data_IF_268137359025
#
_entry.id   IF_268137359025
#
_cell.length_a   1.000
_cell.length_b   1.000
_cell.length_c   1.000
_cell.angle_alpha   90.00
_cell.angle_beta   90.00
_cell.angle_gamma   90.00
#
_symmetry.space_group_name_H-M   'P 1'
#
loop_
_entity.id
_entity.type
_entity.pdbx_description
1 polymer ?
#
# COMPACT_ATOMS: atom_id res chain seq x y z
N UNK A 1 33.88 55.35 20.33
CA UNK A 1 33.44 54.97 19.22
C UNK A 1 33.45 53.32 19.36
N UNK A 2 32.93 52.72 19.80
CA UNK A 2 31.38 52.15 18.98
C UNK A 2 32.06 51.73 17.29
N UNK A 3 31.71 50.56 17.10
CA UNK A 3 31.69 49.22 17.49
C UNK A 3 32.25 47.91 16.28
N UNK A 4 32.13 46.71 16.95
CA UNK A 4 32.39 45.60 16.48
C UNK A 4 32.24 45.39 14.88
N UNK A 5 32.57 44.57 13.86
CA UNK A 5 32.16 43.78 12.32
C UNK A 5 33.06 42.87 12.53
N UNK A 6 32.69 41.60 13.40
CA UNK A 6 32.97 40.42 13.03
C UNK A 6 32.14 39.98 12.16
N UNK A 7 32.92 39.50 10.39
CA UNK A 7 32.71 39.28 9.28
C UNK A 7 31.92 38.01 9.73
N UNK A 8 30.61 37.56 9.92
CA UNK A 8 30.46 36.11 9.77
C UNK A 8 30.08 35.64 8.89
N UNK A 9 30.54 34.35 8.35
CA UNK A 9 30.01 34.21 7.02
C UNK A 9 28.92 33.56 7.66
N UNK A 10 27.71 33.36 6.65
CA UNK A 10 26.44 32.48 6.36
C UNK A 10 26.45 32.04 5.08
N UNK A 11 27.02 30.81 5.32
CA UNK A 11 26.42 29.60 4.24
C UNK A 11 24.54 29.46 4.26
N UNK A 12 23.60 30.36 3.18
CA UNK A 12 22.71 30.29 2.66
C UNK A 12 22.32 28.51 2.65
N UNK A 13 21.65 28.00 3.71
CA UNK A 13 22.00 26.29 3.22
C UNK A 13 19.91 26.84 2.50
N UNK A 14 19.99 26.41 1.56
CA UNK A 14 18.70 26.44 0.72
C UNK A 14 17.87 25.18 1.29
N UNK A 15 17.13 25.36 1.50
CA UNK A 15 16.66 23.98 2.53
C UNK A 15 15.62 23.39 0.91
N UNK A 16 16.19 21.58 1.37
CA UNK A 16 15.44 20.58 0.38
C UNK A 16 13.62 20.69 0.75
N UNK A 17 13.05 21.84 0.57
CA UNK A 17 11.59 21.37 0.21
C UNK A 17 11.20 19.74 0.22
N UNK A 18 11.49 19.00 0.98
CA UNK A 18 10.54 17.99 0.66
C UNK A 18 9.16 18.20 1.13
N UNK A 19 8.23 17.10 0.06
CA UNK A 19 7.32 16.86 0.68
C UNK A 19 6.94 15.98 1.51
N UNK A 20 7.07 16.05 2.60
CA UNK A 20 7.05 15.36 3.81
C UNK A 20 5.54 15.70 3.90
N UNK A 21 4.85 13.81 4.46
CA UNK A 21 3.85 13.88 5.18
C UNK A 21 2.96 15.20 5.88
N UNK A 22 2.11 15.88 6.15
CA UNK A 22 1.21 16.77 7.35
C UNK A 22 0.87 15.43 8.18
N UNK A 23 1.03 16.03 9.20
CA UNK A 23 0.59 15.01 10.64
C UNK A 23 -1.19 14.49 10.50
N UNK A 24 -1.74 15.64 9.76
CA UNK A 24 -3.19 15.05 9.09
C UNK A 24 -3.58 14.62 8.57
N UNK A 25 -2.43 14.55 6.97
CA UNK A 25 -1.94 13.32 6.44
C UNK A 25 -1.55 11.84 6.85
N UNK A 26 -0.99 12.09 7.39
CA UNK A 26 -0.26 10.68 8.28
C UNK A 26 -1.74 10.24 9.17
N UNK A 27 -2.13 10.71 10.14
CA UNK A 27 -3.87 10.20 10.89
C UNK A 27 -4.38 9.78 9.75
N UNK A 28 -5.17 10.53 8.48
CA UNK A 28 -6.01 9.57 7.98
C UNK A 28 -4.88 8.72 7.29
N UNK A 29 -4.03 8.54 7.11
CA UNK A 29 -3.88 7.26 6.19
C UNK A 29 -3.36 6.29 6.97
N UNK A 30 -3.28 6.35 8.48
CA UNK A 30 -3.32 5.21 9.99
C UNK A 30 -5.29 5.11 9.69
N UNK A 31 -5.97 5.71 9.55
CA UNK A 31 -7.04 5.55 9.99
C UNK A 31 -7.65 5.07 8.79
N UNK A 32 -7.78 4.91 7.49
CA UNK A 32 -7.85 4.43 6.41
C UNK A 32 -7.47 2.79 6.27
N UNK A 33 -5.99 2.41 6.98
CA UNK A 33 -4.96 1.40 6.87
C UNK A 33 -5.57 0.49 8.11
N UNK A 34 -6.45 1.05 8.93
CA UNK A 34 -7.31 0.54 10.18
C UNK A 34 -8.86 0.06 10.03
N UNK A 35 -9.17 0.72 9.05
CA UNK A 35 -10.56 0.43 8.53
C UNK A 35 -10.26 -0.82 7.22
N UNK A 36 -9.28 -0.53 6.75
CA UNK A 36 -9.31 -1.68 5.59
C UNK A 36 -8.60 -2.88 6.05
N UNK A 37 -8.29 -2.88 7.40
CA UNK A 37 -7.73 -4.24 8.12
C UNK A 37 -9.29 -5.03 8.38
N UNK A 38 -9.98 -3.99 8.86
CA UNK A 38 -11.62 -4.70 9.64
C UNK A 38 -11.96 -5.68 8.38
N UNK A 39 -12.32 -4.31 7.14
CA UNK A 39 -13.12 -4.84 5.69
C UNK A 39 -12.09 -6.21 5.24
N UNK A 40 -10.66 -6.84 5.68
CA UNK A 40 -10.25 -7.55 5.04
C UNK A 40 -10.44 -8.29 5.97
N UNK A 41 -10.63 -8.06 7.35
CA UNK A 41 -10.71 -9.27 8.13
C UNK A 41 -12.59 -9.88 7.81
N UNK A 42 -13.37 -9.54 7.79
CA UNK A 42 -14.65 -9.43 7.27
C UNK A 42 -14.67 -10.14 5.97
N UNK A 43 -14.11 -9.98 4.83
CA UNK A 43 -14.00 -10.60 3.42
C UNK A 43 -13.72 -11.57 3.74
N UNK A 44 -12.42 -12.07 4.63
CA UNK A 44 -12.24 -13.34 4.83
C UNK A 44 -12.54 -14.20 5.95
N UNK A 45 -13.52 -13.90 6.64
CA UNK A 45 -14.47 -14.46 7.97
C UNK A 45 -14.95 -15.84 7.21
N UNK A 46 -14.37 -16.89 7.71
CA UNK A 46 -14.46 -18.35 7.79
C UNK A 46 -13.45 -19.00 6.91
N UNK A 47 -13.02 -18.36 6.01
CA UNK A 47 -11.68 -18.74 5.49
C UNK A 47 -10.04 -18.83 6.48
N UNK A 48 -9.26 -20.21 6.37
CA UNK A 48 -8.04 -20.71 6.90
C UNK A 48 -6.98 -20.75 6.06
N UNK A 49 -6.16 -19.71 6.23
CA UNK A 49 -4.79 -19.71 5.71
C UNK A 49 -4.69 -20.56 5.57
N UNK A 50 -3.88 -20.95 3.78
CA UNK A 50 -3.18 -22.34 3.48
C UNK A 50 -1.90 -22.08 3.34
N UNK A 51 -0.92 -22.91 2.77
CA UNK A 51 0.69 -22.55 2.49
C UNK A 51 0.65 -21.64 1.08
N UNK A 52 1.70 -20.98 1.57
CA UNK A 52 2.05 -19.29 0.13
C UNK A 52 1.78 -20.69 -0.78
N UNK A 53 1.36 -19.66 -1.48
CA UNK A 53 1.93 -20.29 -3.00
C UNK A 53 2.15 -18.67 -3.73
N UNK A 54 3.21 -19.20 -4.90
CA UNK A 54 4.18 -18.55 -5.75
C UNK A 54 3.22 -17.43 -6.63
N UNK A 55 2.11 -18.52 -7.19
CA UNK A 55 0.86 -17.96 -8.47
C UNK A 55 0.12 -18.97 -8.55
N UNK A 56 -1.19 -18.27 -8.75
CA UNK A 56 -2.41 -18.77 -8.99
C UNK A 56 -2.16 -19.48 -10.10
N UNK A 57 -3.03 -21.29 -9.64
CA UNK A 57 -3.20 -22.32 -10.95
C UNK A 57 -3.93 -21.82 -11.59
N UNK A 58 -3.03 -21.50 -12.93
CA UNK A 58 -3.79 -21.35 -14.78
C UNK A 58 -5.23 -22.10 -14.88
N UNK A 59 -5.50 -23.31 -14.32
CA UNK A 59 -6.76 -23.87 -14.70
C UNK A 59 -7.60 -23.17 -13.97
N UNK A 60 -7.31 -22.44 -12.89
CA UNK A 60 -8.70 -21.43 -12.50
C UNK A 60 -9.09 -20.34 -13.48
N UNK A 61 -9.46 -20.43 -14.39
CA UNK A 61 -10.01 -19.60 -15.56
C UNK A 61 -11.17 -18.64 -15.30
N UNK A 62 -11.47 -18.25 -14.35
CA UNK A 62 -12.72 -17.62 -13.65
C UNK A 62 -12.57 -17.60 -12.07
N UNK A 63 -11.98 -16.15 -11.86
CA UNK A 63 -12.14 -15.64 -10.33
C UNK A 63 -12.79 -14.59 -10.38
N UNK A 64 -13.28 -13.66 -9.15
CA UNK A 64 -13.72 -12.40 -8.84
C UNK A 64 -12.14 -11.39 -8.28
N UNK A 65 -11.94 -10.50 -8.91
CA UNK A 65 -10.73 -9.91 -8.61
C UNK A 65 -11.53 -8.54 -7.60
N UNK A 66 -11.19 -8.58 -6.32
CA UNK A 66 -11.32 -7.15 -5.76
C UNK A 66 -10.32 -6.70 -4.73
N UNK A 67 -9.93 -5.44 -3.97
CA UNK A 67 -8.78 -4.90 -3.59
C UNK A 67 -9.29 -4.57 -2.38
N UNK A 68 -8.90 -4.13 -1.12
CA UNK A 68 -8.69 -4.04 0.01
C UNK A 68 -7.71 -3.14 0.36
N UNK A 69 -7.18 -1.80 0.32
CA UNK A 69 -6.18 -1.76 1.00
C UNK A 69 -5.14 -2.06 0.02
N UNK A 70 -3.91 -2.04 0.41
CA UNK A 70 -2.79 -3.10 -0.64
C UNK A 70 -3.10 -4.52 -0.74
N UNK A 71 -3.74 -4.94 -0.51
CA UNK A 71 -4.42 -6.53 -0.66
C UNK A 71 -5.07 -6.99 -1.90
N UNK A 72 -5.02 -7.71 -2.66
CA UNK A 72 -5.80 -8.15 -3.74
C UNK A 72 -6.14 -9.61 -3.38
N UNK A 73 -7.62 -9.30 -3.50
CA UNK A 73 -8.04 -10.96 -3.67
C UNK A 73 -8.81 -11.32 -4.64
N UNK A 74 -8.60 -12.38 -4.89
CA UNK A 74 -9.22 -13.07 -5.94
C UNK A 74 -10.50 -14.54 -5.90
N UNK A 75 -11.76 -14.32 -5.71
CA UNK A 75 -12.27 -15.06 -4.97
C UNK A 75 -12.46 -16.29 -5.83
N UNK A 76 -12.13 -17.66 -6.23
CA UNK A 76 -12.59 -18.45 -7.17
C UNK A 76 -14.50 -19.29 -7.03
N UNK A 77 -14.33 -18.98 -5.64
CA UNK A 77 -15.48 -19.59 -5.07
C UNK A 77 -16.25 -19.21 -3.34
N UNK A 78 -16.87 -20.09 -2.98
CA UNK A 78 -17.54 -19.85 -1.70
C UNK A 78 -16.58 -20.83 -0.29
N UNK A 79 -15.58 -21.27 -1.36
CA UNK A 79 -14.88 -22.40 -0.47
C UNK A 79 -13.19 -21.65 -0.68
N UNK A 80 -13.07 -21.34 -1.84
CA UNK A 80 -11.35 -20.84 -1.97
C UNK A 80 -11.19 -19.18 -2.34
N UNK A 81 -10.35 -18.67 -1.48
CA UNK A 81 -10.23 -17.20 -1.96
C UNK A 81 -8.13 -17.10 -1.91
N UNK A 82 -7.72 -16.69 -2.75
CA UNK A 82 -6.19 -16.35 -2.44
C UNK A 82 -5.83 -14.81 -2.21
N UNK A 83 -5.37 -14.95 -1.40
CA UNK A 83 -4.83 -13.23 -1.07
C UNK A 83 -3.61 -13.04 -1.51
N UNK A 84 -3.38 -11.71 -2.38
CA UNK A 84 -1.73 -11.33 -2.70
C UNK A 84 -1.92 -9.88 -2.02
N UNK A 85 -0.53 -9.63 -0.77
CA UNK A 85 -0.23 -9.04 -0.58
C UNK A 85 0.62 -8.14 -1.00
N UNK A 86 0.48 -6.33 -1.38
CA UNK A 86 1.02 -5.68 -2.19
C UNK A 86 1.67 -5.25 -1.79
N UNK A 87 3.48 -4.71 -2.18
CA UNK A 87 3.99 -3.44 -1.76
C UNK A 87 4.18 -2.54 -3.10
N UNK A 88 4.01 -1.41 -2.38
CA UNK A 88 3.93 -0.01 -3.00
C UNK A 88 2.58 0.31 -3.68
N UNK A 89 1.76 -0.50 -3.51
CA UNK A 89 0.49 0.21 -3.90
C UNK A 89 -0.70 0.62 -2.81
N UNK A 90 -0.60 1.72 -2.37
CA UNK A 90 -1.53 1.96 -1.17
C UNK A 90 -3.02 2.40 -1.67
N UNK A 91 -3.15 2.73 -2.82
CA UNK A 91 -4.66 3.52 -3.13
C UNK A 91 -5.34 2.87 -4.25
N UNK A 92 -4.93 1.37 -4.14
CA UNK A 92 -5.64 0.47 -5.28
C UNK A 92 -6.93 0.58 -5.54
N UNK A 93 -7.80 0.89 -4.88
CA UNK A 93 -9.48 1.23 -4.66
C UNK A 93 -9.12 2.87 -5.54
N UNK A 94 -8.60 3.77 -5.51
CA UNK A 94 -8.13 5.05 -5.66
C UNK A 94 -8.00 5.33 -7.15
N UNK A 95 -7.52 4.26 -7.90
CA UNK A 95 -7.06 4.90 -9.21
C UNK A 95 -5.36 3.86 -9.10
N UNK A 96 -4.71 3.38 -8.14
CA UNK A 96 -2.97 2.97 -8.98
C UNK A 96 -3.46 1.63 -9.21
N UNK A 97 -2.84 1.42 -10.48
CA UNK A 97 -2.58 0.52 -11.17
C UNK A 97 -1.08 -0.15 -11.02
N UNK A 98 -1.42 -1.50 -10.53
CA UNK A 98 -0.67 -2.95 -10.37
C UNK A 98 -0.38 -3.61 -11.60
N UNK A 99 0.75 -3.58 -12.02
CA UNK A 99 1.02 -4.85 -13.37
C UNK A 99 1.68 -5.81 -13.11
N UNK A 100 1.04 -6.63 -12.63
CA UNK A 100 1.59 -7.99 -12.33
C UNK A 100 1.81 -8.95 -13.62
N UNK A 101 3.40 -9.23 -14.27
CA UNK A 101 3.91 -10.14 -15.47
C UNK A 101 3.73 -11.84 -14.76
N UNK A 102 2.80 -12.23 -15.24
CA UNK A 102 3.07 -13.73 -15.32
C UNK A 102 3.62 -14.13 -16.34
N UNK A 103 4.73 -14.44 -15.89
CA UNK A 103 5.50 -15.24 -17.26
C UNK A 103 4.66 -16.59 -17.39
N UNK A 104 4.04 -16.88 -18.55
CA UNK A 104 3.48 -17.87 -19.15
C UNK A 104 4.24 -19.46 -19.10
N UNK A 105 3.95 -20.64 -18.82
CA UNK A 105 4.49 -21.90 -19.03
C UNK A 105 5.60 -21.63 -19.93
#
# INVERSE_FOLDING_TARGET
MRLTLFATLLPIAFGVVGCAETPRQKAASIDRETADALKLAQALQGYSPGPAEECIPQLLRRYQTSSIGKTILYRVDNRLIYRNDTTGCQQMPFGDILVSQNPGP
#
